data_IF_242986228357
#
_entry.id   IF_242986228357
#
_cell.length_a   1.000
_cell.length_b   1.000
_cell.length_c   1.000
_cell.angle_alpha   90.00
_cell.angle_beta   90.00
_cell.angle_gamma   90.00
#
_symmetry.space_group_name_H-M   'P 1'
#
loop_
_entity.id
_entity.type
_entity.pdbx_description
1 polymer ?
#
# COMPACT_ATOMS: atom_id res chain seq x y z
N UNK A 1 -46.46 24.22 0.47
CA UNK A 1 -45.75 24.02 -0.25
C UNK A 1 -44.28 24.21 0.64
N UNK A 2 -43.56 22.57 0.97
CA UNK A 2 -42.58 22.74 1.21
C UNK A 2 -41.08 22.58 0.39
N UNK A 3 -40.32 23.08 0.29
CA UNK A 3 -38.83 23.10 -0.28
C UNK A 3 -38.03 22.18 0.99
N UNK A 4 -37.76 20.87 0.04
CA UNK A 4 -37.15 19.91 0.46
C UNK A 4 -35.23 20.20 0.94
N UNK A 5 -34.98 20.14 2.24
CA UNK A 5 -33.63 20.59 2.65
C UNK A 5 -32.83 20.27 1.56
N UNK A 6 -31.67 21.35 1.20
CA UNK A 6 -30.42 21.19 0.32
C UNK A 6 -29.71 20.18 1.02
N UNK A 7 -29.40 18.88 0.09
CA UNK A 7 -28.23 18.04 0.56
C UNK A 7 -26.78 19.13 0.91
N UNK A 8 -26.48 18.92 1.96
CA UNK A 8 -25.27 19.44 1.88
C UNK A 8 -23.48 18.77 1.23
N UNK A 9 -23.28 19.28 0.55
CA UNK A 9 -22.28 19.01 -0.05
C UNK A 9 -21.36 18.04 0.34
N UNK A 10 -20.78 17.27 0.05
CA UNK A 10 -19.15 16.44 0.72
C UNK A 10 -18.67 17.46 0.50
N UNK A 11 -17.79 17.39 1.65
CA UNK A 11 -16.11 18.61 1.36
C UNK A 11 -15.48 17.52 0.91
N UNK A 12 -15.08 19.12 -0.66
CA UNK A 12 -13.89 18.01 -1.10
C UNK A 12 -12.76 17.45 -0.22
N UNK A 13 -12.09 16.58 -0.65
CA UNK A 13 -11.33 15.63 0.17
C UNK A 13 -9.63 16.74 0.33
N UNK A 14 -9.76 16.22 1.45
CA UNK A 14 -8.45 17.79 2.29
C UNK A 14 -7.25 17.07 1.57
N UNK A 15 -6.93 18.20 1.38
CA UNK A 15 -5.29 18.59 0.00
C UNK A 15 -4.64 17.56 0.79
N UNK A 16 -4.27 16.49 -0.15
CA UNK A 16 -3.32 15.77 0.20
C UNK A 16 -1.89 16.03 -0.75
N UNK A 17 -1.36 16.93 0.17
CA UNK A 17 0.63 17.28 -0.61
C UNK A 17 1.33 16.05 -1.37
N UNK A 18 1.62 16.47 -2.03
CA UNK A 18 2.39 14.80 -2.84
C UNK A 18 3.78 14.91 -1.77
N UNK A 19 4.29 15.67 -1.38
CA UNK A 19 5.34 14.78 -0.19
C UNK A 19 5.03 14.28 1.10
N UNK A 20 3.87 14.16 1.06
CA UNK A 20 3.35 13.35 2.33
C UNK A 20 3.21 12.01 1.97
N UNK A 21 2.94 12.15 0.65
CA UNK A 21 2.45 10.21 0.26
C UNK A 21 3.96 9.43 -0.53
N UNK A 22 4.03 8.52 0.33
CA UNK A 22 5.40 7.57 0.08
C UNK A 22 4.61 6.58 -0.52
N UNK A 23 5.43 6.09 -1.93
CA UNK A 23 5.14 4.81 -2.97
C UNK A 23 6.23 3.86 -1.98
N UNK A 24 6.01 2.18 -1.58
CA UNK A 24 6.62 1.48 -1.14
C UNK A 24 6.46 0.12 -1.97
N UNK A 25 7.42 0.35 -2.91
CA UNK A 25 7.10 -1.03 -4.09
C UNK A 25 7.62 -2.41 -3.34
N UNK A 26 7.53 -3.07 -3.92
CA UNK A 26 7.59 -4.73 -3.71
C UNK A 26 9.02 -5.09 -4.03
N UNK A 27 9.18 -6.37 -4.03
CA UNK A 27 10.39 -7.17 -4.43
C UNK A 27 10.96 -6.57 -5.89
N UNK A 28 12.10 -6.17 -6.00
CA UNK A 28 12.66 -6.22 -7.24
C UNK A 28 12.29 -4.55 -7.75
N UNK A 29 11.64 -4.04 -6.71
CA UNK A 29 11.16 -2.46 -7.33
C UNK A 29 9.80 -2.12 -8.09
N UNK A 30 9.62 -1.21 -8.61
CA UNK A 30 8.67 -0.80 -9.12
C UNK A 30 9.77 -0.55 -10.57
N UNK A 31 9.54 -0.47 -12.09
CA UNK A 31 9.73 -0.46 -13.24
C UNK A 31 9.70 0.89 -13.52
N UNK A 32 10.00 1.58 -14.53
CA UNK A 32 9.57 2.42 -14.89
C UNK A 32 7.76 2.73 -15.95
N UNK A 33 7.19 1.03 -15.96
CA UNK A 33 6.49 1.04 -16.83
C UNK A 33 4.93 1.17 -15.39
N UNK A 34 5.53 0.72 -14.27
CA UNK A 34 4.47 0.42 -13.32
C UNK A 34 3.99 1.70 -12.66
N UNK A 35 2.57 0.84 -12.25
CA UNK A 35 1.98 2.70 -12.10
C UNK A 35 2.61 2.99 -10.68
N UNK A 36 3.48 3.02 -9.65
CA UNK A 36 3.80 3.72 -9.01
C UNK A 36 5.22 4.49 -9.21
N UNK A 37 5.99 3.97 -10.46
CA UNK A 37 6.56 4.98 -11.21
C UNK A 37 6.24 6.07 -12.01
N UNK A 38 4.94 5.57 -12.30
CA UNK A 38 4.39 6.70 -13.25
C UNK A 38 3.65 7.92 -12.46
N UNK A 39 3.08 7.38 -10.92
CA UNK A 39 2.84 8.61 -9.97
C UNK A 39 3.65 9.45 -9.54
N UNK A 40 4.78 8.92 -9.23
CA UNK A 40 5.80 9.41 -8.95
C UNK A 40 6.16 10.34 -9.86
N UNK A 41 6.53 10.61 -11.11
CA UNK A 41 6.62 11.40 -12.25
C UNK A 41 5.09 12.03 -12.58
N UNK A 42 3.97 11.46 -12.37
CA UNK A 42 3.10 12.51 -12.51
C UNK A 42 2.20 13.34 -11.58
N UNK A 43 2.55 12.36 -10.08
CA UNK A 43 1.86 13.59 -8.84
C UNK A 43 2.91 13.75 -7.91
N UNK A 44 4.43 14.01 -7.72
CA UNK A 44 5.38 14.11 -7.58
C UNK A 44 5.42 13.32 -5.99
N UNK A 45 5.14 12.00 -5.59
CA UNK A 45 4.74 11.35 -5.20
C UNK A 45 6.40 11.06 -4.87
N UNK A 46 6.83 10.43 -3.25
CA UNK A 46 8.26 9.96 -3.29
C UNK A 46 8.45 8.54 -2.95
N UNK A 47 9.20 7.56 -3.71
CA UNK A 47 9.68 6.26 -3.25
C UNK A 47 10.21 6.58 -2.21
N UNK A 48 9.93 5.34 -1.49
CA UNK A 48 11.19 4.83 0.02
C UNK A 48 11.72 4.02 -0.73
N UNK A 49 13.31 4.26 -0.97
CA UNK A 49 14.49 3.62 -1.73
C UNK A 49 15.15 2.48 -0.49
N UNK A 50 15.28 1.30 -0.92
CA UNK A 50 16.01 0.52 -0.39
C UNK A 50 16.98 0.46 -0.85
N UNK A 51 17.95 -0.35 0.48
CA UNK A 51 19.13 -0.68 0.29
C UNK A 51 19.46 -1.98 -0.56
N UNK A 52 18.62 -2.85 -1.04
CA UNK A 52 18.54 -4.09 -1.82
C UNK A 52 16.99 -4.83 -1.99
N UNK A 53 16.93 -4.14 -3.33
CA UNK A 53 16.39 -4.76 -4.10
C UNK A 53 15.39 -6.30 -4.58
N UNK A 54 16.58 -6.83 -4.73
CA UNK A 54 16.90 -8.22 -5.15
C UNK A 54 16.51 -8.98 -3.60
N UNK A 55 17.64 -9.13 -3.16
CA UNK A 55 17.39 -9.28 -1.37
C UNK A 55 17.26 -8.92 -0.40
N UNK A 56 16.43 -8.29 -0.52
CA UNK A 56 15.32 -8.25 0.71
C UNK A 56 15.30 -8.08 2.14
N UNK A 57 16.23 -7.73 2.56
CA UNK A 57 15.81 -8.30 4.58
C UNK A 57 15.13 -7.11 4.70
N UNK A 58 13.93 -7.52 5.41
CA UNK A 58 12.96 -7.23 6.35
C UNK A 58 13.08 -6.23 7.65
N UNK A 59 14.06 -6.59 8.11
CA UNK A 59 14.60 -5.83 9.33
C UNK A 59 15.21 -4.47 8.44
N UNK A 60 15.92 -4.23 7.49
CA UNK A 60 16.53 -3.51 6.87
C UNK A 60 15.58 -2.44 6.69
N UNK A 61 14.53 -3.01 5.51
CA UNK A 61 13.61 -2.44 4.74
C UNK A 61 12.76 -1.47 5.94
N UNK A 62 12.33 -2.33 7.18
CA UNK A 62 11.75 -1.62 7.91
C UNK A 62 12.08 -0.64 8.97
N UNK A 63 13.75 -0.65 9.31
CA UNK A 63 14.64 0.37 9.59
C UNK A 63 14.35 1.66 8.71
N UNK A 64 14.12 1.38 7.16
CA UNK A 64 14.57 2.80 6.90
C UNK A 64 12.52 3.41 6.38
N UNK A 65 11.74 2.46 6.53
CA UNK A 65 10.56 3.22 6.79
C UNK A 65 10.36 3.65 7.84
N UNK A 66 10.76 3.47 9.14
CA UNK A 66 10.52 3.79 10.69
C UNK A 66 11.77 5.51 10.32
N UNK A 67 12.69 5.29 9.91
CA UNK A 67 13.31 6.35 9.48
C UNK A 67 12.92 7.46 8.67
N UNK A 68 12.17 7.52 7.40
CA UNK A 68 11.37 7.87 6.46
C UNK A 68 10.25 8.29 7.51
N UNK A 69 9.40 7.69 8.40
CA UNK A 69 8.07 8.40 8.67
C UNK A 69 8.56 9.01 10.06
N UNK A 70 9.60 8.87 11.00
CA UNK A 70 10.39 9.78 12.13
C UNK A 70 10.46 11.07 11.42
N UNK A 71 11.47 10.98 10.51
CA UNK A 71 11.63 12.42 9.76
C UNK A 71 11.15 13.26 8.96
N UNK A 72 9.53 12.62 8.77
CA UNK A 72 8.38 12.91 8.25
C UNK A 72 7.85 14.50 9.09
N UNK A 73 7.86 15.49 8.79
CA UNK A 73 7.41 17.08 8.90
C UNK A 73 5.71 16.55 9.90
N UNK A 74 5.28 16.04 8.76
CA UNK A 74 3.42 15.69 8.91
C UNK A 74 2.79 14.31 8.92
N UNK A 75 2.32 14.12 9.46
CA UNK A 75 1.92 12.49 8.94
C UNK A 75 1.90 11.82 7.30
N UNK A 76 1.99 10.76 7.35
CA UNK A 76 2.24 10.51 6.05
C UNK A 76 0.99 9.75 5.58
N UNK A 77 1.14 9.34 4.15
CA UNK A 77 0.01 8.57 3.44
C UNK A 77 1.42 6.95 2.81
N UNK A 78 0.52 6.39 2.74
CA UNK A 78 1.76 4.74 2.39
C UNK A 78 1.05 4.67 1.44
N UNK A 79 1.76 3.93 0.23
CA UNK A 79 1.14 3.72 -1.44
C UNK A 79 1.80 2.61 -1.28
N UNK A 80 1.81 1.43 -1.20
CA UNK A 80 2.40 -0.24 -1.01
C UNK A 80 2.27 -1.25 -1.99
N UNK A 81 2.94 -1.46 -2.89
CA UNK A 81 2.75 -2.40 -3.27
C UNK A 81 3.35 -4.09 -3.16
N UNK A 82 2.35 -5.44 -3.09
CA UNK A 82 3.04 -6.57 -3.67
C UNK A 82 3.85 -6.72 -1.83
N UNK A 83 5.42 -7.21 -1.56
CA UNK A 83 5.89 -7.35 -0.40
C UNK A 83 6.33 -5.75 0.68
N UNK A 84 5.83 -4.41 -0.13
CA UNK A 84 5.74 -3.52 0.16
C UNK A 84 4.68 -3.67 1.65
N UNK A 85 3.12 -4.40 0.99
CA UNK A 85 2.50 -4.40 1.69
C UNK A 85 2.62 -5.16 2.91
N UNK A 86 3.27 -6.18 3.20
CA UNK A 86 3.47 -6.96 4.13
C UNK A 86 4.75 -6.51 4.81
N UNK A 87 5.68 -5.65 4.18
CA UNK A 87 6.59 -4.11 5.40
C UNK A 87 5.69 -3.41 6.09
N UNK A 88 4.90 -2.71 5.48
CA UNK A 88 3.60 -2.17 6.07
C UNK A 88 3.04 -2.51 7.13
N UNK A 89 2.49 -3.98 7.26
CA UNK A 89 1.74 -4.62 8.10
C UNK A 89 2.84 -4.97 9.33
N UNK A 90 4.15 -5.41 9.04
CA UNK A 90 5.14 -5.78 10.17
C UNK A 90 5.83 -4.54 10.72
N UNK A 91 5.71 -3.94 10.39
CA UNK A 91 6.47 -2.08 10.79
C UNK A 91 5.82 -1.62 11.52
N UNK A 92 3.87 -1.24 11.47
CA UNK A 92 3.25 -0.82 12.08
C UNK A 92 2.74 -1.74 13.17
N UNK A 93 3.18 -2.80 13.30
CA UNK A 93 2.59 -4.09 14.54
C UNK A 93 3.88 -3.94 15.21
N UNK A 94 4.84 -3.23 15.32
CA UNK A 94 6.47 -2.96 15.75
C UNK A 94 6.76 -1.64 16.39
N UNK A 95 5.97 -0.61 15.45
CA UNK A 95 6.43 0.95 15.61
C UNK A 95 5.17 1.55 16.38
N UNK A 96 5.70 2.11 17.63
CA UNK A 96 4.36 3.12 18.01
C UNK A 96 4.28 4.32 17.09
N UNK A 97 5.18 4.74 16.06
CA UNK A 97 4.94 6.27 15.17
C UNK A 97 3.59 5.61 14.20
N UNK A 98 3.62 4.31 13.97
CA UNK A 98 2.24 4.14 12.92
C UNK A 98 0.97 4.23 13.57
N UNK A 99 0.38 4.73 14.64
CA UNK A 99 -0.87 5.37 15.11
C UNK A 99 -0.25 6.62 15.24
N UNK A 100 0.50 7.22 14.70
CA UNK A 100 0.30 8.66 14.65
C UNK A 100 0.96 9.82 13.63
N UNK A 101 1.89 8.82 13.23
CA UNK A 101 2.50 9.54 12.02
C UNK A 101 2.09 9.23 10.76
N UNK A 102 1.16 8.14 10.58
CA UNK A 102 0.32 7.44 9.33
C UNK A 102 -0.45 7.93 9.73
N UNK A 103 -1.50 8.91 8.33
CA UNK A 103 -2.59 9.49 8.36
C UNK A 103 -3.87 8.12 7.13
N UNK A 104 -3.25 7.15 6.53
CA UNK A 104 -3.35 6.01 6.21
C UNK A 104 -2.62 5.41 4.91
N UNK A 105 -3.16 4.00 4.60
CA UNK A 105 -2.63 3.40 3.39
C UNK A 105 -3.20 3.13 2.64
N UNK A 106 -2.65 2.48 1.56
CA UNK A 106 -3.53 2.27 0.00
C UNK A 106 -2.52 1.08 0.10
N UNK A 107 -2.61 -0.43 0.15
CA UNK A 107 -2.24 -1.45 0.06
C UNK A 107 -2.37 -2.46 -1.31
N UNK A 108 -1.65 -2.63 -2.16
CA UNK A 108 -2.46 -2.83 -3.50
C UNK A 108 -1.45 -4.47 -3.80
N UNK A 109 -2.02 -5.57 -3.78
CA UNK A 109 -1.67 -6.82 -4.66
C UNK A 109 -0.62 -7.07 -3.25
N UNK A 110 -1.35 -7.33 -2.21
CA UNK A 110 -0.10 -8.02 -0.99
C UNK A 110 0.44 -9.04 -1.52
N UNK A 111 1.55 -8.99 -1.10
CA UNK A 111 2.32 -10.73 -1.70
C UNK A 111 2.07 -11.86 -0.45
N UNK A 112 1.78 -12.67 -0.73
CA UNK A 112 1.38 -13.38 0.35
C UNK A 112 2.68 -14.31 0.68
N UNK A 113 3.67 -14.02 1.43
CA UNK A 113 5.00 -14.42 1.62
C UNK A 113 4.99 -15.91 2.42
N UNK A 114 3.80 -16.71 2.69
CA UNK A 114 3.56 -17.59 3.42
C UNK A 114 3.54 -18.53 2.34
N UNK A 115 3.53 -18.04 0.91
CA UNK A 115 3.41 -19.40 -0.04
C UNK A 115 4.74 -19.93 -0.71
N UNK A 116 4.85 -21.40 -0.44
CA UNK A 116 6.27 -22.26 -0.59
C UNK A 116 7.36 -21.01 -1.42
N UNK A 117 7.17 -20.92 -2.88
CA UNK A 117 7.54 -20.39 -3.85
C UNK A 117 8.26 -19.26 -3.39
N UNK A 118 7.31 -17.95 -2.79
CA UNK A 118 7.77 -16.64 -2.29
C UNK A 118 9.04 -17.06 -0.77
N UNK A 119 8.30 -18.41 0.09
CA UNK A 119 9.09 -18.17 1.40
C UNK A 119 10.56 -18.91 0.69
N UNK A 120 11.06 -19.42 -0.16
CA UNK A 120 12.18 -20.02 -0.27
C UNK A 120 13.24 -18.63 -0.51
N UNK A 121 12.05 -17.77 -1.81
CA UNK A 121 13.00 -16.24 -2.41
C UNK A 121 13.23 -15.50 -1.07
N UNK A 122 12.25 -14.92 0.01
CA UNK A 122 11.88 -14.10 1.04
C UNK A 122 11.99 -14.12 1.60
N UNK A 123 13.28 -15.38 2.51
CA UNK A 123 13.49 -15.57 3.88
C UNK A 123 13.28 -14.79 4.84
N UNK A 124 12.49 -14.75 5.48
CA UNK A 124 12.40 -14.37 7.11
C UNK A 124 11.32 -12.73 6.73
N UNK A 125 10.35 -12.95 5.38
CA UNK A 125 8.93 -12.84 5.15
C UNK A 125 7.93 -12.94 5.90
N UNK A 126 7.65 -14.08 5.95
CA UNK A 126 7.00 -14.97 6.46
C UNK A 126 7.33 -14.82 8.12
N UNK A 127 6.53 -15.07 9.16
CA UNK A 127 4.76 -15.25 8.74
C UNK A 127 4.37 -13.82 8.36
N UNK A 128 3.48 -13.44 7.85
CA UNK A 128 2.86 -12.32 7.30
C UNK A 128 1.81 -11.78 8.95
N UNK A 129 2.36 -10.60 9.20
CA UNK A 129 1.50 -10.15 10.49
C UNK A 129 0.33 -9.69 10.27
N UNK A 130 -0.65 -10.07 11.20
CA UNK A 130 -2.42 -10.56 10.85
C UNK A 130 -2.62 -9.22 11.86
N UNK A 131 -2.06 -8.72 12.30
CA UNK A 131 -2.70 -7.53 13.41
C UNK A 131 -3.42 -6.61 12.84
N UNK A 132 -4.60 -5.47 13.48
CA UNK A 132 -4.76 -4.51 12.92
C UNK A 132 -4.12 -3.24 12.95
N UNK A 133 -4.41 -2.48 11.13
CA UNK A 133 -3.53 -1.20 11.25
C UNK A 133 -3.82 -0.40 12.16
N UNK A 134 -3.10 0.69 12.96
CA UNK A 134 -3.57 1.62 13.80
C UNK A 134 -4.18 3.33 12.66
N UNK A 135 -4.33 2.88 11.31
CA UNK A 135 -4.79 4.12 10.91
C UNK A 135 -5.49 3.87 9.22
N UNK A 136 -6.31 4.07 9.49
CA UNK A 136 -7.30 3.92 7.61
C UNK A 136 -6.68 3.47 6.68
N UNK A 137 -7.19 2.45 5.71
CA UNK A 137 -6.29 1.22 5.39
C UNK A 137 -8.03 0.62 4.15
N UNK A 138 -7.00 1.18 2.88
CA UNK A 138 -7.49 0.46 1.84
C UNK A 138 -6.57 -1.00 0.98
N UNK A 139 -7.41 -2.27 1.25
CA UNK A 139 -6.97 -3.47 0.60
C UNK A 139 -6.94 -3.46 -1.08
N UNK A 140 -6.25 -3.35 -2.44
CA UNK A 140 -6.55 -3.65 -3.28
C UNK A 140 -5.80 -5.14 -3.99
N UNK A 141 -7.08 -6.30 -4.05
CA UNK A 141 -6.57 -7.53 -4.51
C UNK A 141 -7.30 -7.75 -6.03
N UNK A 142 -6.25 -8.96 -6.53
CA UNK A 142 -7.04 -9.42 -7.93
C UNK A 142 -7.69 -10.93 -7.79
N UNK A 143 -8.36 -11.01 -8.56
CA UNK A 143 -9.17 -12.62 -8.54
C UNK A 143 -8.27 -13.55 -9.47
N UNK A 144 -7.11 -12.73 -10.34
CA UNK A 144 -6.11 -13.96 -11.03
C UNK A 144 -4.64 -13.51 -10.91
N UNK A 145 -4.53 -12.51 -9.31
CA UNK A 145 -3.25 -12.98 -8.41
C UNK A 145 -2.09 -14.19 -8.55
N UNK A 146 -1.24 -14.48 -8.93
CA UNK A 146 -0.49 -15.53 -8.86
C UNK A 146 0.47 -15.63 -7.20
N UNK A 147 0.52 -14.36 -6.86
CA UNK A 147 1.44 -13.99 -5.89
C UNK A 147 0.16 -14.29 -4.25
N UNK A 148 -0.74 -13.92 -4.15
CA UNK A 148 -1.73 -14.02 -3.78
C UNK A 148 -3.25 -14.18 -4.14
N UNK A 149 -3.75 -15.14 -3.51
CA UNK A 149 -5.60 -15.46 -3.85
C UNK A 149 -6.32 -14.15 -3.51
N UNK A 150 -7.49 -13.59 -3.99
CA UNK A 150 -8.69 -13.12 -3.72
C UNK A 150 -9.07 -13.33 -2.41
N UNK A 151 -9.24 -14.62 -2.27
CA UNK A 151 -9.23 -14.36 -0.54
C UNK A 151 -8.55 -14.17 -0.05
N UNK A 152 -7.19 -14.72 0.14
CA UNK A 152 -5.96 -14.56 0.84
C UNK A 152 -6.07 -12.97 1.19
N UNK A 153 -6.05 -12.02 0.15
CA UNK A 153 -5.52 -10.72 0.37
C UNK A 153 -7.23 -10.26 1.11
N UNK A 154 -8.29 -10.75 0.97
CA UNK A 154 -9.29 -10.36 1.64
C UNK A 154 -8.88 -10.77 3.35
N UNK A 155 -8.73 -12.03 3.54
CA UNK A 155 -8.30 -12.45 5.16
C UNK A 155 -7.61 -11.45 5.65
N UNK A 156 -6.71 -10.57 4.74
CA UNK A 156 -5.30 -10.26 5.14
C UNK A 156 -6.33 -8.89 5.11
N UNK A 157 -6.89 -8.03 4.72
CA UNK A 157 -7.66 -6.52 5.03
C UNK A 157 -8.51 -7.20 5.85
N UNK A 158 -9.39 -7.99 6.28
CA UNK A 158 -10.02 -8.01 7.29
C UNK A 158 -9.21 -7.82 8.63
N UNK A 159 -8.04 -8.62 8.59
CA UNK A 159 -7.12 -9.16 10.21
C UNK A 159 -6.58 -7.68 9.87
N UNK A 160 -6.34 -6.71 9.10
CA UNK A 160 -6.10 -5.35 9.03
C UNK A 160 -6.60 -4.09 9.48
N UNK A 161 -8.01 -4.67 9.59
CA UNK A 161 -9.26 -3.91 9.52
C UNK A 161 -9.94 -2.63 8.46
N UNK A 162 -9.06 -3.13 7.27
CA UNK A 162 -8.79 -2.54 6.08
C UNK A 162 -9.74 -2.45 5.51
N UNK A 163 -10.54 -1.41 4.28
CA UNK A 163 -11.63 -1.55 3.82
C UNK A 163 -11.27 -2.55 2.19
N UNK A 164 -11.68 -3.93 1.89
CA UNK A 164 -11.68 -4.25 0.41
C UNK A 164 -11.86 -4.30 -0.40
N UNK A 165 -11.01 -3.93 -1.44
CA UNK A 165 -11.33 -3.80 -3.52
C UNK A 165 -11.20 -4.96 -3.99
N UNK A 166 -11.59 -5.05 -5.05
CA UNK A 166 -11.95 -6.31 -5.77
C UNK A 166 -11.52 -5.17 -7.48
N UNK A 167 -10.22 -5.80 -8.05
CA UNK A 167 -9.63 -4.88 -9.26
C UNK A 167 -10.21 -5.79 -10.38
N UNK A 168 -10.67 -6.90 -9.87
CA UNK A 168 -11.35 -8.16 -10.57
C UNK A 168 -9.70 -8.79 -11.38
N UNK A 169 -9.78 -9.26 -12.35
CA UNK A 169 -8.67 -10.13 -12.57
C UNK A 169 -7.71 -9.13 -13.54
N UNK A 170 -6.85 -8.74 -12.29
CA UNK A 170 -5.61 -7.11 -12.83
C UNK A 170 -4.47 -8.13 -12.49
N UNK A 171 -4.48 -9.38 -12.56
CA UNK A 171 -2.85 -10.15 -12.73
C UNK A 171 -2.37 -9.45 -11.56
N UNK A 172 -0.84 -9.55 -10.86
CA UNK A 172 -0.97 -8.67 -9.91
C UNK A 172 -0.23 -7.20 -9.82
N UNK A 173 -1.28 -6.46 -10.57
CA UNK A 173 -1.68 -5.52 -10.05
C UNK A 173 0.05 -4.20 -10.84
N UNK A 174 0.39 -4.65 -11.45
CA UNK A 174 1.54 -4.67 -11.50
C UNK A 174 1.85 -3.75 -13.12
N UNK A 175 3.29 -3.73 -13.82
CA UNK A 175 3.77 -3.28 -15.07
C UNK A 175 2.35 -4.44 -16.03
N UNK A 176 3.10 -5.69 -16.22
CA UNK A 176 2.41 -6.56 -16.62
C UNK A 176 0.76 -6.27 -16.80
N UNK A 177 0.21 -5.77 -15.70
CA UNK A 177 -1.60 -5.52 -15.79
C UNK A 177 -1.52 -4.71 -16.67
N UNK A 178 -0.85 -3.96 -17.50
CA UNK A 178 -1.13 -3.35 -18.60
C UNK A 178 -2.05 -1.70 -18.27
N UNK A 179 -1.86 -1.43 -16.53
CA UNK A 179 -2.97 -0.48 -16.37
C UNK A 179 -2.00 1.20 -16.49
N UNK A 180 -1.33 1.31 -17.13
CA UNK A 180 -0.93 2.54 -16.93
C UNK A 180 -0.94 3.63 -15.78
N UNK A 181 -1.26 4.66 -16.42
CA UNK A 181 -1.33 5.64 -15.04
C UNK A 181 -2.27 5.08 -13.60
N UNK A 182 -3.26 3.94 -13.87
CA UNK A 182 -4.29 3.50 -12.90
C UNK A 182 -4.95 4.71 -11.79
N UNK A 183 -5.30 5.64 -12.77
CA UNK A 183 -6.61 6.73 -12.16
C UNK A 183 -6.97 5.82 -11.48
N UNK A 184 -8.10 4.72 -12.08
CA UNK A 184 -8.99 3.85 -10.70
C UNK A 184 -8.21 3.57 -9.19
N UNK A 185 -7.07 3.54 -9.06
CA UNK A 185 -6.51 3.33 -7.82
C UNK A 185 -5.83 4.59 -6.91
N UNK A 186 -5.68 5.40 -7.84
CA UNK A 186 -5.44 7.03 -7.73
C UNK A 186 -6.54 7.14 -7.14
N UNK A 187 -7.81 7.91 -7.60
CA UNK A 187 -8.73 7.80 -6.68
C UNK A 187 -9.51 7.42 -5.48
N UNK A 188 -8.68 5.78 -5.46
CA UNK A 188 -8.97 5.09 -3.81
C UNK A 188 -8.14 5.40 -3.02
N UNK A 189 -6.79 6.18 -3.73
CA UNK A 189 -6.03 7.34 -2.66
C UNK A 189 -6.57 8.14 -1.91
N UNK A 190 -7.06 9.13 -2.74
CA UNK A 190 -7.64 10.02 -2.49
C UNK A 190 -8.75 10.23 -1.47
N UNK A 191 -9.50 9.02 -1.14
CA UNK A 191 -10.33 8.62 0.02
C UNK A 191 -9.75 8.43 1.23
N UNK A 192 -8.56 8.21 1.41
CA UNK A 192 -7.79 7.99 2.62
C UNK A 192 -8.22 9.37 3.59
#
# INVERSE_FOLDING_TARGET
>A
MQVPPETQGQAAPADMPAEDVWLLPGWQNSDAGHWQSRWEQRHGYRRLEQNDWQRPLRGDWSARLQETVLDAPRPVVLVAHSLGCILVAWWAAHSPLAAHKVRGALLVAPGDAEQPHLREVLPGWAPVMMQRLPFASIVVGSSNDIHCSARRARTMADAWGARFVDAGPAGHINTASGLGDWDGGHKLLLTL
#
